data_IF_786442646077
#
_entry.id   IF_786442646077
#
_cell.length_a   1.000
_cell.length_b   1.000
_cell.length_c   1.000
_cell.angle_alpha   90.00
_cell.angle_beta   90.00
_cell.angle_gamma   90.00
#
_symmetry.space_group_name_H-M   'P 1'
#
loop_
_entity.id
_entity.type
_entity.pdbx_description
1 polymer ?
#
# COMPACT_ATOMS: atom_id res chain seq x y z
N UNK A 1 -35.71 17.86 -16.26
CA UNK A 1 -34.44 18.11 -16.55
C UNK A 1 -33.83 16.83 -16.36
N UNK A 2 -33.18 16.26 -17.70
CA UNK A 2 -32.58 15.09 -17.31
C UNK A 2 -30.93 15.67 -16.04
N UNK A 3 -30.61 15.15 -14.87
CA UNK A 3 -29.70 15.31 -14.26
C UNK A 3 -28.31 14.89 -14.76
N UNK A 4 -27.29 15.76 -15.16
CA UNK A 4 -26.44 15.42 -15.73
C UNK A 4 -25.77 14.57 -14.89
N UNK A 5 -25.25 13.60 -15.41
CA UNK A 5 -24.60 12.53 -14.69
C UNK A 5 -23.12 13.24 -14.07
N UNK A 6 -22.80 13.32 -13.01
CA UNK A 6 -21.77 13.65 -11.75
C UNK A 6 -20.09 13.51 -13.11
N UNK A 7 -19.47 14.06 -13.11
CA UNK A 7 -18.40 13.66 -14.04
C UNK A 7 -16.73 13.88 -12.83
N UNK A 8 -16.49 12.65 -12.27
CA UNK A 8 -15.29 12.56 -11.54
C UNK A 8 -14.29 12.17 -11.75
N UNK A 9 -13.01 13.04 -12.03
CA UNK A 9 -11.81 12.67 -12.56
C UNK A 9 -10.70 12.12 -11.19
N UNK A 10 -9.95 11.48 -11.65
CA UNK A 10 -9.26 10.48 -10.83
C UNK A 10 -7.86 11.02 -11.01
N UNK A 11 -7.27 11.19 -10.38
CA UNK A 11 -5.50 11.44 -10.36
C UNK A 11 -4.83 10.46 -10.11
N UNK A 12 -3.94 9.37 -10.36
CA UNK A 12 -3.59 8.34 -10.30
C UNK A 12 -4.47 6.76 -10.60
N UNK A 13 -3.69 5.86 -11.14
CA UNK A 13 -4.31 4.45 -11.34
C UNK A 13 -3.58 3.41 -10.37
N UNK A 14 -3.27 3.89 -9.49
CA UNK A 14 -3.23 2.71 -7.94
C UNK A 14 -4.19 2.01 -7.83
N UNK A 15 -4.20 1.25 -6.69
CA UNK A 15 -5.14 -0.04 -6.19
C UNK A 15 -6.45 0.80 -6.17
N UNK A 16 -6.36 2.21 -5.34
CA UNK A 16 -6.97 3.09 -4.51
C UNK A 16 -7.85 3.60 -5.96
N UNK A 17 -7.44 4.45 -6.49
CA UNK A 17 -7.81 4.86 -7.61
C UNK A 17 -8.75 4.07 -8.18
N UNK A 18 -8.03 3.15 -9.33
CA UNK A 18 -9.02 1.89 -10.00
C UNK A 18 -9.70 1.60 -9.43
N UNK A 19 -9.61 1.45 -7.99
CA UNK A 19 -11.03 0.17 -7.36
C UNK A 19 -12.32 1.58 -6.93
N UNK A 20 -12.00 2.73 -6.80
CA UNK A 20 -13.01 3.63 -7.12
C UNK A 20 -13.36 4.19 -8.30
N UNK A 21 -12.29 3.61 -9.40
CA UNK A 21 -13.33 3.95 -10.82
C UNK A 21 -14.15 3.04 -10.74
N UNK A 22 -14.04 1.15 -10.47
CA UNK A 22 -14.43 0.52 -10.33
C UNK A 22 -16.12 0.69 -9.39
N UNK A 23 -15.93 1.33 -8.28
CA UNK A 23 -17.23 1.79 -7.82
C UNK A 23 -18.11 2.45 -8.57
N UNK A 24 -17.43 3.61 -8.85
CA UNK A 24 -18.25 4.86 -9.24
C UNK A 24 -18.85 4.12 -11.04
N UNK A 25 -18.18 3.49 -11.56
CA UNK A 25 -18.54 2.77 -12.67
C UNK A 25 -19.95 1.32 -12.59
N UNK A 26 -19.69 0.88 -11.55
CA UNK A 26 -20.60 0.28 -11.01
C UNK A 26 -22.24 0.99 -10.82
N UNK A 27 -21.98 2.31 -10.16
CA UNK A 27 -22.86 3.10 -9.46
C UNK A 27 -23.50 3.92 -11.01
N UNK A 28 -23.26 3.50 -11.82
CA UNK A 28 -23.19 4.66 -13.44
C UNK A 28 -23.15 5.62 -13.42
N UNK A 29 -21.60 6.59 -12.82
CA UNK A 29 -21.52 7.86 -12.42
C UNK A 29 -20.14 8.21 -13.42
N UNK A 30 -20.17 9.14 -13.89
CA UNK A 30 -19.38 9.32 -15.19
C UNK A 30 -17.60 9.32 -14.28
N UNK A 31 -16.69 8.72 -14.51
CA UNK A 31 -15.77 8.68 -14.19
C UNK A 31 -14.24 8.88 -15.35
N UNK A 32 -13.19 9.70 -15.24
CA UNK A 32 -11.76 9.80 -15.84
C UNK A 32 -10.72 9.46 -14.83
N UNK A 33 -9.83 8.67 -15.50
CA UNK A 33 -8.78 8.25 -14.42
C UNK A 33 -7.46 8.56 -15.35
N UNK A 34 -6.83 9.33 -14.92
CA UNK A 34 -5.53 10.03 -15.39
C UNK A 34 -4.34 9.63 -14.49
N UNK A 35 -3.09 8.66 -15.50
CA UNK A 35 -2.10 8.21 -14.96
C UNK A 35 -0.76 9.19 -15.21
N UNK A 36 0.31 9.58 -14.96
CA UNK A 36 1.18 10.23 -15.34
C UNK A 36 2.21 9.08 -15.91
N UNK A 37 2.52 7.90 -15.86
CA UNK A 37 3.25 7.17 -16.47
C UNK A 37 2.77 6.88 -17.92
N UNK A 38 3.66 6.66 -18.43
CA UNK A 38 3.29 5.44 -19.82
C UNK A 38 2.79 4.23 -19.63
N UNK A 39 1.69 4.02 -20.40
CA UNK A 39 1.32 2.42 -20.32
C UNK A 39 2.34 1.68 -20.02
N UNK A 40 3.45 1.53 -21.36
CA UNK A 40 4.62 0.93 -20.95
C UNK A 40 5.21 0.62 -19.94
N UNK A 41 5.66 1.64 -19.33
CA UNK A 41 6.02 1.62 -18.01
C UNK A 41 5.38 1.63 -16.90
N UNK A 42 4.12 1.60 -17.06
CA UNK A 42 3.10 1.57 -15.93
C UNK A 42 2.53 -0.09 -15.60
N UNK A 43 2.93 -0.87 -17.26
CA UNK A 43 2.96 -2.13 -17.29
C UNK A 43 4.08 -3.01 -16.78
N UNK A 44 5.35 -2.33 -17.14
CA UNK A 44 6.55 -3.67 -17.26
C UNK A 44 6.76 -2.64 -16.06
N UNK A 45 6.28 -1.95 -15.09
CA UNK A 45 7.25 -1.54 -13.98
C UNK A 45 8.22 -2.81 -12.93
N UNK A 46 9.54 -2.54 -12.78
CA UNK A 46 9.92 -4.18 -11.97
C UNK A 46 9.66 -3.84 -10.72
N UNK A 47 9.46 -2.71 -10.48
CA UNK A 47 9.27 -2.90 -8.43
C UNK A 47 7.78 -2.84 -8.45
N UNK A 48 7.72 -4.01 -7.95
CA UNK A 48 6.34 -4.66 -7.40
C UNK A 48 7.11 -5.48 -6.27
N UNK A 49 6.07 -5.47 -5.26
CA UNK A 49 5.87 -6.07 -3.92
C UNK A 49 4.24 -6.32 -3.74
N UNK A 50 4.35 -7.37 -2.13
CA UNK A 50 3.37 -8.04 -1.99
C UNK A 50 2.54 -6.90 -0.50
N UNK A 51 1.31 -7.41 -0.44
CA UNK A 51 0.93 -6.54 0.74
C UNK A 51 -0.23 -7.53 1.04
N UNK A 52 -0.11 -7.38 2.76
CA UNK A 52 -1.55 -7.76 3.30
C UNK A 52 -2.82 -7.22 2.99
N UNK A 53 -3.91 -8.02 2.10
CA UNK A 53 -5.36 -7.66 2.60
C UNK A 53 -6.14 -8.42 3.37
N UNK A 54 -6.78 -7.58 4.31
CA UNK A 54 -7.40 -8.10 5.41
C UNK A 54 -8.81 -7.90 5.34
N UNK A 55 -9.32 -6.85 6.64
CA UNK A 55 -10.24 -6.40 6.88
C UNK A 55 -10.86 -5.25 6.00
N UNK A 56 -10.26 -5.38 5.35
CA UNK A 56 -10.71 -3.69 4.11
C UNK A 56 -11.29 -4.57 2.78
N UNK A 57 -11.08 -6.06 2.41
CA UNK A 57 -11.65 -7.29 1.38
C UNK A 57 -13.21 -6.57 1.30
N UNK A 58 -14.08 -6.53 2.40
CA UNK A 58 -15.18 -5.99 2.11
C UNK A 58 -15.50 -4.66 1.45
N UNK A 59 -14.79 -3.77 1.50
CA UNK A 59 -14.35 -2.61 0.60
C UNK A 59 -14.59 -3.07 -1.06
N UNK A 60 -13.28 -3.96 -1.22
CA UNK A 60 -13.04 -4.73 -2.80
C UNK A 60 -14.54 -4.99 -3.32
N UNK A 61 -15.44 -5.87 -2.47
CA UNK A 61 -16.41 -6.31 -2.60
C UNK A 61 -17.62 -5.56 -3.58
N UNK A 62 -17.51 -4.54 -2.16
CA UNK A 62 -18.52 -3.26 -2.59
C UNK A 62 -18.36 -2.52 -3.74
N UNK A 63 -16.83 -2.65 -4.29
CA UNK A 63 -16.70 -1.49 -5.28
C UNK A 63 -16.72 -2.42 -6.90
N UNK A 64 -16.37 -3.61 -6.52
CA UNK A 64 -15.85 -4.24 -8.10
C UNK A 64 -17.48 -4.97 -8.22
N UNK A 65 -17.57 -5.10 -9.82
CA UNK A 65 -18.64 -6.50 -9.96
C UNK A 65 -18.78 -7.79 -9.46
N UNK A 66 -19.17 -8.27 -9.79
CA UNK A 66 -18.95 -9.67 -9.03
C UNK A 66 -18.27 -10.86 -9.81
N UNK A 67 -18.19 -10.62 -10.93
CA UNK A 67 -16.92 -11.82 -12.05
C UNK A 67 -15.76 -11.01 -11.14
N UNK A 68 -15.83 -9.72 -11.24
CA UNK A 68 -13.88 -9.33 -10.94
C UNK A 68 -13.73 -9.71 -9.58
N UNK A 69 -14.62 -9.76 -8.44
CA UNK A 69 -14.53 -9.78 -7.06
C UNK A 69 -14.09 -11.28 -7.10
N UNK A 70 -15.58 -12.14 -7.77
CA UNK A 70 -14.80 -13.92 -7.67
C UNK A 70 -13.36 -14.14 -8.09
N UNK A 71 -12.86 -13.33 -8.81
CA UNK A 71 -11.89 -13.32 -9.35
C UNK A 71 -10.12 -12.55 -8.87
N UNK A 72 -10.86 -11.95 -7.86
CA UNK A 72 -10.06 -11.84 -6.20
C UNK A 72 -8.54 -12.66 -5.90
N UNK A 73 -9.29 -13.81 -6.01
CA UNK A 73 -7.43 -15.05 -5.96
C UNK A 73 -6.66 -14.93 -6.33
N UNK A 74 -6.89 -14.43 -7.79
CA UNK A 74 -6.05 -14.69 -9.06
C UNK A 74 -4.78 -13.53 -8.90
N UNK A 75 -5.17 -12.34 -7.60
CA UNK A 75 -3.95 -11.47 -7.61
C UNK A 75 -3.76 -11.83 -6.19
N UNK A 76 -3.75 -13.02 -5.43
CA UNK A 76 -2.93 -13.49 -4.55
C UNK A 76 -1.44 -13.68 -4.71
N UNK A 77 -0.72 -14.05 -3.73
CA UNK A 77 0.87 -14.72 -3.79
C UNK A 77 0.40 -15.80 -4.63
N UNK A 78 -0.21 -16.79 -3.70
CA UNK A 78 -0.33 -18.24 -3.73
C UNK A 78 -2.09 -18.03 -3.94
N UNK A 79 -2.51 -18.35 -5.24
CA UNK A 79 -3.71 -18.60 -5.86
C UNK A 79 -4.10 -20.36 -5.50
N UNK A 80 -3.09 -20.66 -5.82
CA UNK A 80 -3.35 -22.40 -5.71
C UNK A 80 -3.86 -22.92 -3.94
N UNK A 81 -3.13 -22.18 -3.20
CA UNK A 81 -3.31 -22.57 -1.67
C UNK A 81 -4.27 -21.75 -0.78
N UNK A 82 -4.73 -21.74 -0.27
CA UNK A 82 -5.53 -20.31 0.83
C UNK A 82 -4.85 -20.88 1.89
N UNK A 83 -4.26 -19.76 3.13
CA UNK A 83 -4.35 -19.82 4.29
C UNK A 83 -5.60 -20.42 4.82
N UNK A 84 -4.85 -20.76 6.11
CA UNK A 84 -6.08 -22.01 6.96
C UNK A 84 -6.76 -20.76 7.25
N UNK A 85 -7.90 -21.16 8.25
CA UNK A 85 -8.77 -19.80 8.91
C UNK A 85 -7.79 -19.51 10.09
N UNK A 86 -7.21 -20.89 11.03
CA UNK A 86 -6.34 -20.08 11.73
C UNK A 86 -5.11 -19.17 11.17
N UNK A 87 -4.18 -19.36 10.49
CA UNK A 87 -3.34 -18.85 9.33
C UNK A 87 -3.73 -17.49 9.01
N UNK A 88 -4.87 -17.60 9.09
CA UNK A 88 -5.66 -16.33 8.36
C UNK A 88 -5.78 -15.24 9.52
N UNK A 89 -5.41 -15.91 10.64
CA UNK A 89 -6.24 -15.17 11.93
C UNK A 89 -5.11 -14.75 12.75
N UNK A 90 -3.83 -14.43 12.27
CA UNK A 90 -2.53 -14.04 13.07
C UNK A 90 -1.23 -13.99 12.27
N UNK A 91 0.08 -13.23 12.71
CA UNK A 91 0.90 -13.27 11.88
C UNK A 91 1.92 -13.69 12.84
N UNK A 92 2.79 -14.10 12.66
CA UNK A 92 4.26 -14.56 13.81
C UNK A 92 5.08 -13.46 13.92
N UNK A 93 5.34 -12.84 14.93
CA UNK A 93 6.91 -12.29 15.08
C UNK A 93 7.67 -13.21 16.12
N UNK A 94 8.89 -13.09 15.72
CA UNK A 94 10.10 -14.23 16.26
C UNK A 94 11.19 -13.31 16.17
N UNK A 95 11.74 -13.45 17.44
CA UNK A 95 13.60 -13.62 17.77
C UNK A 95 13.98 -13.72 16.89
N UNK A 96 14.95 -12.28 15.90
CA UNK A 96 15.94 -12.92 15.36
C UNK A 96 17.17 -13.91 15.38
N UNK A 97 17.60 -14.20 16.67
CA UNK A 97 18.93 -14.61 17.18
C UNK A 97 18.67 -16.28 17.23
N UNK A 98 17.30 -16.41 17.74
CA UNK A 98 17.01 -17.94 18.41
C UNK A 98 15.67 -18.37 17.63
N UNK A 99 15.12 -17.54 16.93
CA UNK A 99 13.64 -17.94 15.92
C UNK A 99 12.51 -18.20 17.27
N UNK A 100 12.68 -17.90 18.47
CA UNK A 100 11.33 -18.34 19.57
C UNK A 100 10.54 -17.48 19.04
N UNK A 101 9.63 -17.99 19.27
CA UNK A 101 8.14 -16.88 19.43
C UNK A 101 8.31 -15.43 20.06
N UNK A 102 8.22 -14.42 19.72
CA UNK A 102 7.72 -13.36 20.22
C UNK A 102 6.43 -12.96 20.81
N UNK A 103 5.49 -13.15 20.05
CA UNK A 103 4.04 -12.85 19.76
C UNK A 103 3.89 -13.41 18.35
N UNK A 104 2.29 -13.79 18.41
CA UNK A 104 1.34 -13.70 17.13
C UNK A 104 0.49 -12.88 17.36
N UNK A 105 0.89 -11.14 16.25
CA UNK A 105 0.05 -10.60 15.90
C UNK A 105 -1.24 -10.81 15.70
N UNK A 106 -2.23 -10.51 16.29
CA UNK A 106 -3.91 -10.87 15.76
C UNK A 106 -3.76 -9.99 14.34
N UNK A 107 -4.69 -10.03 13.48
CA UNK A 107 -5.17 -9.55 11.92
C UNK A 107 -6.52 -10.62 11.06
N UNK A 108 -7.41 -10.07 10.89
CA UNK A 108 -9.14 -10.41 10.55
C UNK A 108 -8.81 -11.08 8.81
N UNK A 109 -8.70 -12.12 8.90
CA UNK A 109 -8.85 -13.32 7.57
C UNK A 109 -7.48 -12.50 6.23
N UNK A 110 -6.79 -12.93 7.14
CA UNK A 110 -5.36 -12.16 6.06
C UNK A 110 -5.39 -13.34 4.68
N UNK A 111 -5.14 -12.12 3.48
CA UNK A 111 -4.26 -12.73 2.40
C UNK A 111 -3.31 -11.80 1.88
N UNK A 112 -2.23 -12.25 1.43
CA UNK A 112 -1.28 -11.65 0.94
C UNK A 112 -1.43 -11.18 -0.92
N UNK A 113 -1.14 -10.31 -1.33
CA UNK A 113 -1.17 -10.16 -2.57
C UNK A 113 -0.53 -9.31 -3.37
N UNK A 114 -0.39 -9.62 -4.90
CA UNK A 114 0.90 -9.34 -5.31
C UNK A 114 0.26 -7.76 -5.75
N UNK A 115 0.83 -6.84 -5.74
CA UNK A 115 0.71 -5.10 -6.10
C UNK A 115 0.06 -4.75 -7.85
N UNK A 116 1.28 -5.59 -8.35
CA UNK A 116 0.61 -5.86 -9.98
C UNK A 116 -0.46 -6.30 -10.12
N UNK A 117 -0.87 -7.63 -9.33
CA UNK A 117 -1.94 -8.05 -10.22
C UNK A 117 -3.03 -7.50 -9.64
N UNK A 118 -2.96 -7.00 -8.24
CA UNK A 118 -4.49 -6.38 -7.73
C UNK A 118 -4.44 -5.11 -8.55
N UNK A 119 -3.40 -4.11 -9.21
CA UNK A 119 -4.11 -3.50 -10.07
C UNK A 119 -4.36 -3.93 -11.57
N UNK A 120 -3.66 -4.70 -12.07
CA UNK A 120 -3.69 -5.49 -13.25
C UNK A 120 -5.92 -5.49 -13.07
N UNK A 121 -5.97 -6.33 -11.71
CA UNK A 121 -7.65 -7.16 -12.01
C UNK A 121 -8.73 -5.76 -11.72
N UNK A 122 -8.36 -4.31 -11.17
CA UNK A 122 -9.11 -3.40 -10.65
C UNK A 122 -8.72 -2.79 -11.91
N UNK A 123 -8.14 -3.04 -13.11
CA UNK A 123 -8.26 -2.14 -13.96
C UNK A 123 -9.28 -2.59 -15.26
N UNK A 124 -9.22 -3.94 -14.93
CA UNK A 124 -10.06 -4.39 -15.67
C UNK A 124 -11.16 -3.73 -16.31
N UNK A 125 -11.77 -3.89 -17.78
CA UNK A 125 -12.79 -2.75 -18.03
C UNK A 125 -12.93 -1.38 -17.46
N UNK A 126 -12.07 -0.66 -17.50
CA UNK A 126 -11.36 0.76 -17.06
C UNK A 126 -10.79 1.30 -18.50
N UNK A 127 -10.89 2.68 -18.74
CA UNK A 127 -10.01 2.93 -19.70
C UNK A 127 -9.37 3.91 -18.65
N UNK A 128 -7.89 4.10 -18.89
CA UNK A 128 -6.88 5.12 -17.70
C UNK A 128 -6.28 5.82 -18.76
N UNK A 129 -6.28 7.09 -18.91
CA UNK A 129 -5.58 7.90 -19.15
C UNK A 129 -3.69 8.29 -19.10
N UNK A 130 -3.38 7.04 -19.82
CA UNK A 130 -2.05 7.08 -19.57
C UNK A 130 -0.89 8.38 -19.94
N UNK A 131 0.09 8.33 -19.77
CA UNK A 131 1.14 9.62 -19.95
C UNK A 131 0.37 11.54 -19.62
N UNK A 132 -0.86 10.81 -18.59
CA UNK A 132 -1.31 12.40 -18.61
C UNK A 132 -0.37 12.62 -16.95
N UNK A 133 0.85 12.96 -16.26
CA UNK A 133 0.97 13.99 -15.68
C UNK A 133 0.74 15.35 -15.24
N UNK A 134 -0.54 15.19 -14.20
CA UNK A 134 -1.02 15.77 -13.31
C UNK A 134 0.21 17.41 -13.02
N UNK A 135 0.24 18.80 -13.49
CA UNK A 135 0.93 19.90 -13.23
C UNK A 135 0.12 20.79 -11.73
N UNK A 136 -1.07 20.96 -12.68
CA UNK A 136 -1.61 21.99 -11.56
C UNK A 136 -3.55 21.53 -11.09
N UNK A 137 -3.97 21.71 -10.41
CA UNK A 137 -5.22 21.92 -9.77
C UNK A 137 -5.82 23.36 -9.64
N UNK A 138 -6.73 23.59 -10.36
CA UNK A 138 -7.59 25.32 -10.06
C UNK A 138 -9.27 25.21 -9.94
N UNK A 139 -9.88 26.18 -9.45
CA UNK A 139 -10.85 25.98 -9.02
C UNK A 139 -11.39 26.99 -10.56
N UNK A 140 -12.52 27.00 -11.43
CA UNK A 140 -12.74 28.27 -12.39
C UNK A 140 -14.06 28.11 -12.41
N UNK A 141 -14.73 29.35 -12.13
CA UNK A 141 -16.79 29.26 -12.10
C UNK A 141 -17.35 28.27 -11.89
N UNK A 142 -17.02 27.64 -10.31
CA UNK A 142 -17.72 26.30 -9.80
C UNK A 142 -16.96 25.00 -10.20
N UNK A 143 -16.22 24.75 -11.24
CA UNK A 143 -15.65 23.75 -12.01
C UNK A 143 -14.02 23.64 -11.41
N UNK A 144 -13.34 22.30 -11.28
CA UNK A 144 -11.81 21.84 -10.83
C UNK A 144 -11.54 22.13 -12.64
N UNK A 145 -10.53 22.77 -12.50
CA UNK A 145 -9.78 22.76 -14.15
C UNK A 145 -8.04 21.63 -13.74
N UNK A 146 -7.86 20.80 -14.66
CA UNK A 146 -7.11 19.77 -14.64
C UNK A 146 -5.87 20.47 -15.54
N UNK A 147 -4.47 20.64 -15.41
CA UNK A 147 -3.47 20.87 -16.12
C UNK A 147 -2.48 20.22 -16.32
N UNK A 148 -2.05 19.52 -17.28
CA UNK A 148 -1.04 18.26 -17.79
C UNK A 148 0.06 18.64 -18.22
N UNK A 149 0.96 17.85 -18.08
CA UNK A 149 2.73 18.33 -18.56
C UNK A 149 2.28 18.74 -20.49
N UNK A 150 1.88 17.91 -20.99
CA UNK A 150 1.81 18.47 -22.05
C UNK A 150 0.86 19.23 -22.88
N UNK A 151 0.12 20.38 -21.81
CA UNK A 151 -0.72 21.38 -22.33
C UNK A 151 -2.20 20.80 -22.21
N UNK A 152 -2.73 20.08 -22.31
CA UNK A 152 -4.05 19.55 -22.34
C UNK A 152 -4.49 20.14 -21.01
N UNK A 153 -6.05 20.22 -21.31
CA UNK A 153 -6.57 20.98 -19.63
C UNK A 153 -7.89 19.68 -19.67
N UNK A 154 -9.00 19.73 -18.32
CA UNK A 154 -9.99 18.81 -18.45
C UNK A 154 -10.68 19.34 -17.15
N UNK A 155 -11.58 19.43 -17.35
CA UNK A 155 -13.10 19.91 -16.05
C UNK A 155 -13.63 18.94 -15.53
N UNK A 156 -13.83 18.44 -14.38
CA UNK A 156 -14.83 17.72 -13.40
C UNK A 156 -15.69 18.53 -12.75
N UNK A 157 -16.47 17.68 -12.31
CA UNK A 157 -17.52 18.39 -11.30
C UNK A 157 -17.10 18.16 -9.54
N UNK A 158 -15.88 17.25 -9.88
CA UNK A 158 -14.81 16.43 -8.59
C UNK A 158 -13.83 16.09 -8.91
N UNK A 159 -12.53 16.31 -8.21
CA UNK A 159 -11.19 15.52 -8.43
C UNK A 159 -11.01 14.85 -7.24
N UNK A 160 -10.39 13.92 -7.05
CA UNK A 160 -9.89 12.95 -6.19
C UNK A 160 -8.81 12.80 -6.44
N UNK A 161 -7.44 12.91 -5.66
CA UNK A 161 -6.20 12.72 -5.37
C UNK A 161 -6.07 11.43 -4.72
N UNK A 162 -5.52 10.54 -5.83
CA UNK A 162 -5.16 9.01 -5.64
C UNK A 162 -3.91 8.73 -6.09
N UNK A 163 -3.29 10.07 -6.70
CA UNK A 163 -1.56 10.03 -6.71
C UNK A 163 -0.31 9.78 -6.10
N UNK A 164 -0.73 9.04 -4.87
CA UNK A 164 0.74 8.55 -4.09
C UNK A 164 1.02 9.55 -3.04
N UNK A 165 1.99 9.49 -2.22
CA UNK A 165 2.66 10.09 -1.34
C UNK A 165 3.18 11.24 -1.68
N UNK A 166 3.55 11.52 -3.23
CA UNK A 166 3.80 12.64 -3.68
C UNK A 166 3.18 13.75 -3.95
N UNK A 167 1.49 13.22 -3.47
CA UNK A 167 0.30 13.76 -4.86
C UNK A 167 0.09 15.45 -4.85
N UNK A 168 0.31 15.90 -6.08
CA UNK A 168 0.39 17.15 -6.61
C UNK A 168 -1.31 17.84 -6.07
N UNK A 169 -1.89 16.80 -6.35
CA UNK A 169 -3.78 17.23 -5.39
C UNK A 169 -3.34 17.67 -3.98
N UNK A 170 -2.83 16.28 -3.29
CA UNK A 170 -2.24 17.15 -2.05
C UNK A 170 -1.84 18.50 -1.66
N UNK A 171 -1.08 18.90 -2.61
CA UNK A 171 -0.30 20.48 -2.35
C UNK A 171 -0.94 21.43 -2.93
N UNK A 172 -2.01 21.48 -3.49
CA UNK A 172 -2.89 22.60 -3.46
C UNK A 172 -4.23 22.80 -2.99
N UNK A 173 -4.41 21.39 -1.86
CA UNK A 173 -5.31 21.34 -0.41
C UNK A 173 -4.70 21.62 0.87
N UNK A 174 -3.37 21.82 0.59
CA UNK A 174 -2.45 22.00 2.32
C UNK A 174 -1.70 23.08 2.16
N UNK A 175 -0.86 23.84 3.17
CA UNK A 175 -0.35 24.85 3.32
C UNK A 175 0.75 24.41 4.07
N UNK A 176 2.34 25.54 3.65
CA UNK A 176 3.49 25.47 4.72
C UNK A 176 4.42 23.29 4.95
N UNK A 177 4.52 22.81 5.86
CA UNK A 177 4.90 22.14 5.96
C UNK A 177 4.18 20.75 5.91
N UNK A 178 2.87 21.02 5.84
CA UNK A 178 1.87 20.09 5.61
C UNK A 178 1.66 19.61 4.04
N UNK A 179 2.90 20.14 3.43
CA UNK A 179 3.01 19.72 1.98
C UNK A 179 4.34 18.84 1.89
N UNK A 180 5.14 18.46 2.67
CA UNK A 180 6.45 18.12 2.96
C UNK A 180 6.72 16.63 3.89
N UNK A 181 7.19 15.92 2.90
CA UNK A 181 7.20 14.87 3.72
C UNK A 181 8.53 14.17 4.47
N UNK A 182 8.39 14.24 5.35
CA UNK A 182 9.59 14.14 6.48
C UNK A 182 10.24 12.52 6.34
N UNK A 183 11.42 12.34 5.94
CA UNK A 183 12.51 11.26 6.37
C UNK A 183 12.10 10.64 7.61
N UNK A 184 11.99 9.18 7.47
CA UNK A 184 12.09 8.74 8.89
C UNK A 184 13.31 8.02 8.90
N UNK A 185 13.67 7.89 10.28
CA UNK A 185 15.39 7.23 10.58
C UNK A 185 15.17 5.89 10.22
N UNK A 186 15.60 5.18 8.94
CA UNK A 186 15.23 4.14 8.12
C UNK A 186 15.75 3.84 6.99
N UNK A 187 16.37 2.62 6.81
CA UNK A 187 16.56 2.10 5.34
C UNK A 187 16.08 0.72 5.29
N UNK A 188 15.41 1.13 4.05
CA UNK A 188 15.34 -0.60 3.57
C UNK A 188 15.57 -1.11 2.27
N UNK A 189 16.28 -2.44 2.52
CA UNK A 189 16.52 -3.44 1.39
C UNK A 189 15.00 -4.42 1.29
N UNK A 190 14.24 -4.33 -0.25
CA UNK A 190 13.46 -5.11 -0.08
C UNK A 190 13.70 -5.91 -1.75
N UNK A 191 13.51 -7.26 -1.80
CA UNK A 191 13.83 -7.74 -2.89
C UNK A 191 13.17 -8.91 -3.66
N UNK A 192 12.85 -8.90 -4.42
CA UNK A 192 11.86 -9.96 -5.26
C UNK A 192 13.25 -11.19 -5.78
N UNK A 193 13.42 -12.29 -5.05
CA UNK A 193 14.26 -13.56 -5.05
C UNK A 193 13.54 -14.73 -6.09
N UNK A 194 14.12 -15.65 -6.65
CA UNK A 194 14.24 -16.38 -6.62
C UNK A 194 15.18 -17.87 -6.53
N UNK A 195 14.44 -19.07 -6.45
CA UNK A 195 16.13 -19.69 -5.82
C UNK A 195 15.37 -20.93 -6.78
N UNK A 196 16.72 -21.61 -6.15
CA UNK A 196 17.18 -23.43 -6.73
C UNK A 196 15.30 -23.95 -5.77
N UNK A 197 14.87 -25.31 -7.06
CA UNK A 197 14.00 -26.11 -5.87
C UNK A 197 14.29 -26.33 -4.66
N UNK A 198 14.87 -27.08 -4.26
CA UNK A 198 15.77 -27.30 -3.11
C UNK A 198 15.41 -26.45 -1.98
N UNK A 199 15.52 -24.87 -2.43
CA UNK A 199 15.88 -23.86 -1.17
C UNK A 199 14.63 -23.46 -1.44
N UNK A 200 14.33 -22.88 -2.29
CA UNK A 200 12.42 -23.08 -2.55
C UNK A 200 11.52 -23.44 -1.81
N UNK A 201 11.78 -24.74 -1.77
CA UNK A 201 11.16 -25.58 -0.88
C UNK A 201 11.71 -25.89 0.55
N UNK A 202 12.54 -25.58 0.58
CA UNK A 202 13.40 -25.50 2.29
C UNK A 202 12.72 -24.16 2.95
N UNK A 203 12.67 -22.92 1.95
CA UNK A 203 11.80 -21.53 2.42
C UNK A 203 10.39 -21.76 2.66
N UNK A 204 9.82 -22.42 1.91
CA UNK A 204 8.29 -22.68 1.59
C UNK A 204 7.27 -23.70 2.96
N UNK A 205 8.13 -24.57 3.24
CA UNK A 205 7.98 -25.34 4.54
C UNK A 205 8.50 -24.51 5.66
N UNK A 206 8.89 -23.07 5.88
CA UNK A 206 9.26 -23.17 7.31
C UNK A 206 8.48 -21.44 7.54
N UNK A 207 8.72 -20.98 6.43
CA UNK A 207 7.47 -19.56 6.29
C UNK A 207 6.03 -19.91 6.31
N UNK A 208 5.22 -18.88 7.19
CA UNK A 208 3.66 -18.71 7.48
C UNK A 208 3.21 -18.28 6.18
N UNK A 209 2.23 -18.50 5.69
CA UNK A 209 1.77 -18.43 4.58
C UNK A 209 1.44 -16.97 3.65
N UNK A 210 0.83 -15.86 5.06
CA UNK A 210 1.31 -14.70 4.75
C UNK A 210 2.49 -13.57 4.25
N UNK A 211 3.49 -14.09 6.01
CA UNK A 211 4.39 -13.13 6.17
C UNK A 211 4.68 -13.66 7.11
N UNK A 212 6.28 -13.53 7.48
CA UNK A 212 7.30 -13.74 8.40
C UNK A 212 7.88 -12.36 8.66
N UNK A 213 8.02 -12.15 10.28
CA UNK A 213 8.65 -10.77 10.56
C UNK A 213 9.80 -11.34 11.63
N UNK A 214 10.61 -10.57 12.13
CA UNK A 214 11.65 -10.80 12.60
C UNK A 214 12.61 -10.07 13.67
N UNK A 215 12.23 -9.58 14.92
CA UNK A 215 13.39 -8.16 15.24
C UNK A 215 14.65 -9.08 15.79
N UNK A 216 15.44 -8.54 15.71
CA UNK A 216 17.13 -8.89 16.14
C UNK A 216 17.09 -8.62 17.51
N UNK A 217 17.31 -9.25 18.69
CA UNK A 217 18.29 -8.65 19.75
C UNK A 217 19.07 -7.42 20.06
N UNK A 218 20.71 -8.15 19.14
CA UNK A 218 21.54 -6.96 19.02
C UNK A 218 21.85 -6.43 17.99
N UNK A 219 20.83 -6.36 17.52
CA UNK A 219 20.82 -4.97 16.41
C UNK A 219 19.52 -4.53 16.08
N UNK A 220 19.69 -2.97 15.58
CA UNK A 220 17.88 -2.46 15.47
C UNK A 220 17.88 -2.49 13.79
N UNK A 221 17.20 -3.59 13.69
CA UNK A 221 16.78 -4.79 12.28
C UNK A 221 15.59 -5.61 12.27
N UNK A 222 14.92 -5.28 11.70
CA UNK A 222 13.49 -5.92 10.65
C UNK A 222 13.42 -7.00 10.27
N UNK A 223 13.45 -8.04 9.91
CA UNK A 223 13.53 -8.89 8.97
C UNK A 223 12.10 -9.35 8.13
N UNK A 224 11.78 -9.37 7.30
CA UNK A 224 10.80 -9.53 6.54
C UNK A 224 10.66 -10.52 5.57
N UNK A 225 9.79 -11.75 5.78
CA UNK A 225 10.39 -12.67 4.71
C UNK A 225 8.52 -13.07 4.34
N UNK A 226 8.62 -13.66 2.77
CA UNK A 226 7.05 -14.09 2.65
C UNK A 226 7.52 -14.63 1.48
N UNK A 227 6.50 -15.36 0.80
CA UNK A 227 5.81 -15.61 -0.36
C UNK A 227 5.61 -14.66 -1.06
N UNK A 228 6.38 -14.12 -2.07
CA UNK A 228 6.16 -13.05 -3.28
C UNK A 228 4.82 -13.32 -4.62
N UNK A 229 5.30 -14.92 -5.52
CA UNK A 229 4.19 -15.27 -6.16
C UNK A 229 4.65 -16.67 -6.32
N UNK A 230 4.02 -17.49 -6.71
CA UNK A 230 3.54 -19.04 -7.24
C UNK A 230 3.09 -18.61 -8.69
N UNK A 231 4.34 -18.58 -10.10
CA UNK A 231 3.57 -18.58 -11.19
C UNK A 231 2.91 -20.19 -11.57
N UNK A 232 4.02 -21.47 -11.14
CA UNK A 232 3.43 -22.47 -11.24
C UNK A 232 3.35 -23.45 -9.92
N UNK A 233 2.65 -23.70 -9.33
CA UNK A 233 2.85 -24.57 -8.41
C UNK A 233 3.30 -25.95 -8.30
N UNK A 234 3.58 -26.49 -9.13
CA UNK A 234 4.41 -28.00 -9.40
C UNK A 234 6.22 -27.37 -10.03
N UNK A 235 6.62 -25.79 -10.34
CA UNK A 235 8.32 -25.57 -10.11
C UNK A 235 8.47 -25.07 -9.34
N UNK A 236 9.25 -25.21 -7.93
CA UNK A 236 9.36 -24.46 -7.20
C UNK A 236 10.45 -23.39 -7.81
N UNK A 237 10.89 -23.80 -9.14
CA UNK A 237 12.26 -22.37 -9.24
C UNK A 237 11.44 -21.31 -9.90
N UNK A 238 10.01 -21.76 -10.08
CA UNK A 238 9.41 -20.37 -10.52
C UNK A 238 8.50 -19.38 -9.51
N UNK A 239 9.02 -20.05 -8.57
CA UNK A 239 8.28 -18.77 -6.92
C UNK A 239 9.16 -18.36 -6.70
N UNK A 240 8.46 -17.02 -6.39
CA UNK A 240 9.05 -15.65 -6.09
C UNK A 240 9.36 -15.29 -4.57
N UNK A 241 10.20 -15.15 -3.79
CA UNK A 241 10.23 -14.76 -2.00
C UNK A 241 10.01 -13.41 -2.55
N UNK A 242 9.86 -12.47 -0.97
CA UNK A 242 9.93 -11.43 -0.94
C UNK A 242 11.21 -11.36 0.30
N UNK A 243 11.90 -10.84 -0.20
CA UNK A 243 13.25 -10.81 0.97
C UNK A 243 13.15 -9.25 1.55
N UNK A 244 13.31 -8.81 2.79
CA UNK A 244 13.68 -7.57 3.18
C UNK A 244 13.96 -7.24 4.17
N UNK A 245 15.02 -6.71 4.61
CA UNK A 245 15.31 -5.91 5.55
C UNK A 245 15.07 -4.60 6.24
N UNK A 246 14.78 -3.86 6.99
CA UNK A 246 15.20 -2.70 7.42
C UNK A 246 16.03 -2.46 8.28
N UNK A 247 16.59 -1.17 8.56
CA UNK A 247 17.60 -0.86 9.72
C UNK A 247 16.96 0.42 9.96
N UNK A 248 17.07 0.57 11.44
CA UNK A 248 16.67 1.78 12.30
C UNK A 248 17.94 2.95 11.82
N UNK A 249 18.48 3.90 11.31
CA UNK A 249 19.48 4.43 11.23
C UNK A 249 19.28 5.72 10.28
N UNK A 250 19.78 7.62 10.39
CA UNK A 250 19.67 8.27 9.69
C UNK A 250 20.56 8.15 8.70
N UNK A 251 21.57 7.42 8.99
CA UNK A 251 22.50 7.26 8.02
C UNK A 251 22.06 6.99 6.62
N UNK A 252 22.69 7.60 5.20
CA UNK A 252 22.69 7.22 4.14
C UNK A 252 22.88 5.25 3.98
N UNK A 253 22.29 4.70 2.98
CA UNK A 253 22.42 3.72 2.54
C UNK A 253 23.75 4.08 1.82
N UNK A 254 24.80 2.67 1.60
CA UNK A 254 25.90 2.50 0.89
C UNK A 254 25.63 3.13 -0.53
N UNK A 255 26.29 3.69 -1.30
CA UNK A 255 26.05 4.38 -3.15
C UNK A 255 26.16 3.47 -3.61
N UNK A 256 26.90 2.57 -3.64
CA UNK A 256 27.29 1.11 -4.61
C UNK A 256 26.37 -0.03 -4.10
N UNK A 257 25.96 -0.52 -5.36
CA UNK A 257 25.15 -1.57 -4.61
C UNK A 257 25.90 -3.18 -4.14
N UNK A 258 27.11 -3.07 -4.45
CA UNK A 258 27.86 -4.37 -3.68
C UNK A 258 28.00 -3.56 -2.46
N UNK A 259 28.35 -2.23 -1.53
CA UNK A 259 28.27 -1.85 -0.58
C UNK A 259 27.11 -2.26 -0.06
N UNK A 260 25.52 -2.05 -0.60
CA UNK A 260 24.36 -2.43 0.03
C UNK A 260 23.93 -4.26 0.27
N UNK A 261 24.69 -4.64 -1.07
CA UNK A 261 24.54 -5.96 -0.82
C UNK A 261 25.60 -6.56 0.51
N UNK A 262 26.66 -6.10 0.54
CA UNK A 262 27.43 -6.43 1.80
C UNK A 262 26.83 -6.22 3.39
N UNK A 263 26.24 -5.13 3.03
CA UNK A 263 25.74 -4.31 4.26
C UNK A 263 24.34 -5.58 4.95
N UNK A 264 23.72 -5.61 3.39
CA UNK A 264 22.46 -6.82 3.95
C UNK A 264 22.68 -8.12 4.11
N UNK A 265 23.91 -8.65 3.64
CA UNK A 265 23.98 -10.08 4.16
C UNK A 265 24.69 -10.33 4.95
N UNK A 266 25.70 -8.92 5.73
CA UNK A 266 26.25 -8.98 6.97
C UNK A 266 25.08 -8.91 7.85
N UNK A 267 24.14 -8.00 8.19
CA UNK A 267 23.06 -8.01 8.91
C UNK A 267 21.85 -8.98 8.93
N UNK A 268 21.95 -9.75 7.78
CA UNK A 268 21.09 -10.60 7.43
C UNK A 268 21.66 -12.23 8.16
N UNK A 269 23.31 -12.06 8.06
CA UNK A 269 24.02 -13.70 8.92
C UNK A 269 23.89 -13.41 9.83
N UNK A 270 23.48 -12.68 11.04
CA UNK A 270 23.33 -12.86 12.10
C UNK A 270 22.07 -13.23 12.54
N UNK A 271 21.12 -13.49 11.63
CA UNK A 271 20.00 -13.85 12.05
C UNK A 271 19.71 -15.35 11.92
N UNK A 272 18.77 -16.03 12.54
CA UNK A 272 18.02 -17.69 12.30
C UNK A 272 17.95 -18.17 11.58
N UNK A 273 17.72 -19.58 10.91
CA UNK A 273 16.81 -19.88 9.90
C UNK A 273 15.47 -19.58 9.78
N UNK A 274 14.93 -19.53 9.19
CA UNK A 274 15.40 -19.43 7.62
C UNK A 274 15.41 -18.40 6.90
N UNK A 275 15.74 -16.87 7.86
CA UNK A 275 15.96 -15.51 7.64
C UNK A 275 17.64 -15.57 6.77
N UNK A 276 18.46 -16.36 7.30
CA UNK A 276 19.48 -16.23 7.31
C UNK A 276 20.09 -17.32 5.95
N UNK A 277 19.73 -18.49 5.50
CA UNK A 277 19.38 -19.15 4.09
C UNK A 277 19.10 -18.03 3.09
N UNK A 278 17.29 -17.77 3.71
CA UNK A 278 17.05 -16.87 2.64
C UNK A 278 17.65 -15.19 2.18
N UNK A 279 18.34 -14.68 2.42
CA UNK A 279 19.46 -13.80 2.36
C UNK A 279 20.54 -13.93 2.12
N UNK A 280 20.92 -15.01 2.56
CA UNK A 280 22.61 -15.38 2.19
C UNK A 280 22.57 -16.23 0.68
N UNK A 281 21.30 -16.81 0.08
CA UNK A 281 21.37 -17.21 -0.79
C UNK A 281 21.20 -16.69 -1.91
N UNK A 282 20.40 -14.98 -1.98
CA UNK A 282 20.67 -13.94 -2.67
C UNK A 282 21.47 -13.59 -3.35
N UNK A 283 22.10 -13.67 -4.87
CA UNK A 283 23.10 -14.10 -6.15
C UNK A 283 23.92 -12.24 -5.71
N UNK A 284 24.54 -12.16 -5.63
CA UNK A 284 25.61 -10.76 -5.26
C UNK A 284 25.38 -9.75 -6.73
N UNK A 285 25.45 -10.30 -7.19
CA UNK A 285 24.86 -9.08 -8.38
C UNK A 285 23.40 -8.64 -8.50
N UNK A 286 22.55 -9.26 -7.54
CA UNK A 286 21.04 -9.02 -7.44
C UNK A 286 20.84 -7.27 -7.03
N UNK A 287 20.14 -6.68 -7.83
CA UNK A 287 19.95 -4.64 -7.59
C UNK A 287 19.51 -4.78 -6.05
N UNK A 288 20.34 -4.11 -4.90
CA UNK A 288 19.10 -3.63 -3.95
C UNK A 288 19.42 -2.24 -4.31
N UNK A 289 17.73 -1.95 -3.79
CA UNK A 289 17.42 -0.35 -3.72
C UNK A 289 17.73 0.25 -2.60
N UNK A 290 17.93 1.47 -2.70
CA UNK A 290 18.38 2.46 -1.79
C UNK A 290 17.06 3.27 -1.06
N UNK A 291 16.38 2.18 -0.87
CA UNK A 291 15.29 3.14 -0.62
C UNK A 291 14.92 3.75 1.15
N UNK A 292 14.45 4.61 0.94
CA UNK A 292 14.21 5.18 2.51
C UNK A 292 12.47 5.48 2.45
N UNK A 293 12.00 5.71 3.90
CA UNK A 293 10.81 5.81 4.09
C UNK A 293 10.71 7.43 4.42
N UNK A 294 9.10 7.63 4.08
CA UNK A 294 8.64 9.39 4.66
C UNK A 294 7.60 9.40 4.87
N UNK A 295 6.90 10.33 5.18
CA UNK A 295 5.52 9.68 6.00
C UNK A 295 5.03 11.49 6.35
N UNK A 296 3.84 11.63 6.41
CA UNK A 296 3.84 12.95 6.85
C UNK A 296 3.66 13.00 8.45
N UNK A 297 4.61 14.16 8.89
CA UNK A 297 4.14 14.74 10.52
C UNK A 297 3.76 15.79 10.67
N UNK A 298 3.02 16.54 9.60
CA UNK A 298 1.94 17.62 10.05
C UNK A 298 1.10 17.17 9.09
N UNK A 299 -0.35 16.71 9.76
CA UNK A 299 -1.49 16.29 9.22
C UNK A 299 -2.47 17.09 9.93
N UNK A 300 -3.11 17.81 8.60
CA UNK A 300 -3.37 19.02 9.28
C UNK A 300 -5.04 18.17 8.07
N UNK A 301 -6.09 18.78 8.64
CA UNK A 301 -7.50 18.99 8.29
C UNK A 301 -7.08 19.67 6.48
N UNK A 302 -7.79 19.30 5.18
CA UNK A 302 -7.33 20.06 4.02
C UNK A 302 -8.55 21.17 3.78
N UNK A 303 -8.33 22.02 2.93
CA UNK A 303 -9.68 22.57 1.90
C UNK A 303 -10.11 21.66 1.09
N UNK A 304 -11.09 20.98 1.08
CA UNK A 304 -11.66 20.77 -0.24
C UNK A 304 -12.51 21.44 -1.10
N UNK A 305 -12.50 22.73 -0.72
CA UNK A 305 -13.24 23.87 -1.77
C UNK A 305 -14.35 23.40 -1.79
N UNK A 306 -15.12 23.27 -1.12
CA UNK A 306 -16.88 23.02 -0.90
C UNK A 306 -17.21 21.60 -1.40
N UNK A 307 -16.18 21.24 -1.43
CA UNK A 307 -16.45 19.49 -1.93
C UNK A 307 -15.98 19.38 -3.01
N UNK A 308 -15.15 19.98 -3.89
CA UNK A 308 -14.60 19.49 -5.20
C UNK A 308 -13.46 19.32 -5.02
N UNK A 309 -12.46 18.99 -4.73
CA UNK A 309 -11.26 18.42 -4.46
C UNK A 309 -11.15 17.35 -3.21
N UNK A 310 -11.31 16.34 -3.17
CA UNK A 310 -10.52 15.29 -1.79
C UNK A 310 -9.29 14.56 -2.09
N UNK A 311 -9.02 14.09 -1.41
CA UNK A 311 -7.55 13.00 -1.03
C UNK A 311 -8.49 11.29 -1.24
N UNK A 312 -7.60 10.40 -1.12
CA UNK A 312 -7.81 8.95 -1.58
C UNK A 312 -6.23 8.25 -1.13
N UNK A 313 -6.51 7.25 -0.31
CA UNK A 313 -5.28 6.26 0.16
C UNK A 313 -3.82 7.29 0.14
N UNK A 314 -2.43 7.08 0.20
CA UNK A 314 -1.43 7.75 -0.20
C UNK A 314 -1.47 8.96 -0.02
N UNK A 315 -2.17 9.39 -0.99
CA UNK A 315 -2.26 10.74 -1.10
C UNK A 315 -2.82 11.78 0.05
N UNK A 316 -3.37 11.28 0.89
CA UNK A 316 -4.43 11.54 2.18
C UNK A 316 -3.37 11.16 3.26
N UNK A 317 -2.79 10.17 3.47
CA UNK A 317 -2.49 9.25 4.77
C UNK A 317 -1.12 7.84 4.82
N UNK A 318 -0.07 8.46 3.79
CA UNK A 318 0.93 8.00 3.86
C UNK A 318 1.74 7.71 4.91
N UNK A 319 2.00 6.14 5.27
CA UNK A 319 2.60 5.90 6.40
C UNK A 319 3.40 4.77 6.61
N UNK A 320 4.62 4.80 7.44
CA UNK A 320 5.30 3.81 7.86
C UNK A 320 4.49 1.92 7.18
N UNK A 321 5.13 1.58 6.67
CA UNK A 321 4.46 -0.15 6.62
C UNK A 321 4.07 -1.39 7.66
N UNK A 322 4.66 -0.64 8.92
CA UNK A 322 4.66 -1.27 10.03
C UNK A 322 3.75 -2.13 10.81
N UNK A 323 2.50 -1.51 10.61
CA UNK A 323 1.53 -1.68 10.93
C UNK A 323 0.53 -2.90 9.71
N UNK A 324 1.47 -2.99 8.03
CA UNK A 324 0.25 -3.23 7.14
C UNK A 324 -0.86 -2.73 7.20
N UNK A 325 -1.45 -1.61 7.13
CA UNK A 325 -2.08 -0.78 6.99
C UNK A 325 -2.54 -0.21 5.99
N UNK A 326 -1.26 0.55 5.08
CA UNK A 326 -1.51 1.63 3.60
C UNK A 326 -2.65 1.10 3.07
N UNK A 327 -2.77 -0.17 2.39
CA UNK A 327 -3.35 -0.47 1.68
C UNK A 327 -4.98 -0.68 2.17
N UNK A 328 -5.05 -1.19 3.05
CA UNK A 328 -6.62 -1.29 3.63
C UNK A 328 -7.00 -0.42 3.97
N UNK A 329 -6.35 0.79 4.29
CA UNK A 329 -6.71 2.05 4.64
C UNK A 329 -7.51 3.00 3.09
N UNK A 330 -6.26 2.50 2.41
CA UNK A 330 -6.88 2.74 1.14
C UNK A 330 -7.91 2.21 0.27
N UNK A 331 -8.33 0.89 0.50
CA UNK A 331 -9.49 0.44 0.32
C UNK A 331 -10.23 0.60 1.08
N UNK A 332 -10.21 1.12 2.00
CA UNK A 332 -11.79 1.98 2.80
C UNK A 332 -11.93 3.18 2.75
N UNK A 333 -11.01 4.44 2.46
CA UNK A 333 -11.12 5.33 1.21
C UNK A 333 -12.32 4.74 0.34
N UNK A 334 -11.95 3.83 -0.70
CA UNK A 334 -12.52 3.55 -2.03
C UNK A 334 -13.83 3.42 -1.65
N UNK A 335 -14.20 2.88 -0.96
CA UNK A 335 -15.71 2.16 -0.41
C UNK A 335 -16.60 3.30 0.20
N UNK A 336 -15.80 4.09 0.92
CA UNK A 336 -16.37 5.47 2.10
C UNK A 336 -16.94 6.20 1.05
N UNK A 337 -15.62 6.63 -0.23
CA UNK A 337 -15.95 7.88 -1.30
C UNK A 337 -17.17 7.58 -2.49
N UNK A 338 -17.27 6.03 -2.81
CA UNK A 338 -18.34 5.34 -3.87
C UNK A 338 -19.45 5.85 -2.78
N UNK A 339 -19.62 5.42 -1.96
CA UNK A 339 -20.64 5.47 -1.19
C UNK A 339 -21.48 6.87 -0.45
N UNK A 340 -20.53 7.72 -0.55
CA UNK A 340 -20.88 9.10 -0.39
C UNK A 340 -20.94 9.84 -2.01
N UNK A 341 -20.25 9.67 -2.88
CA UNK A 341 -20.95 10.27 -4.27
C UNK A 341 -21.75 9.52 -4.89
N UNK A 342 -22.50 8.09 -4.49
CA UNK A 342 -23.71 8.13 -4.80
C UNK A 342 -24.38 8.96 -3.98
N UNK A 343 -24.56 8.89 -3.03
CA UNK A 343 -25.47 9.64 -2.23
C UNK A 343 -25.86 11.14 -3.04
N UNK A 344 -24.55 11.86 -3.38
CA UNK A 344 -24.97 12.81 -4.21
C UNK A 344 -25.63 12.90 -5.55
N UNK A 345 -25.22 11.79 -6.56
CA UNK A 345 -25.78 11.35 -7.66
C UNK A 345 -27.57 10.91 -7.57
N UNK A 346 -27.52 10.28 -6.13
CA UNK A 346 -29.08 10.26 -5.49
C UNK A 346 -29.81 11.43 -5.46
N UNK A 347 -29.43 12.53 -4.90
CA UNK A 347 -30.02 13.69 -4.48
C UNK A 347 -30.04 13.76 -2.68
N UNK A 348 -29.54 12.76 -2.34
CA UNK A 348 -29.72 12.11 -0.94
C UNK A 348 -28.82 13.42 -0.27
N UNK A 349 -27.58 13.93 -0.59
CA UNK A 349 -27.03 14.97 -0.17
C UNK A 349 -26.11 15.86 -0.87
N UNK A 350 -25.62 16.85 -0.39
CA UNK A 350 -25.06 17.97 -1.92
C UNK A 350 -23.63 17.35 -1.32
N UNK A 351 -22.61 17.91 -2.59
CA UNK A 351 -21.68 17.73 -2.67
C UNK A 351 -20.70 17.96 -1.31
N UNK A 352 -20.67 19.39 -1.37
CA UNK A 352 -20.12 19.84 0.38
C UNK A 352 -20.23 18.95 1.28
N UNK A 353 -21.58 18.26 1.52
CA UNK A 353 -21.68 17.28 2.92
C UNK A 353 -21.61 16.45 2.99
N UNK A 354 -21.40 15.46 1.43
CA UNK A 354 -20.76 14.25 1.38
C UNK A 354 -19.23 14.21 1.31
N UNK A 355 -18.44 15.09 1.08
CA UNK A 355 -17.49 15.02 1.24
C UNK A 355 -16.61 15.43 2.37
N UNK A 356 -17.37 16.56 3.02
CA UNK A 356 -16.98 16.77 4.07
C UNK A 356 -17.11 16.06 5.27
N UNK A 357 -18.10 15.06 5.41
CA UNK A 357 -18.30 13.99 6.41
C UNK A 357 -17.37 12.73 5.91
N UNK A 358 -16.99 12.76 4.59
CA UNK A 358 -15.71 11.68 3.90
C UNK A 358 -14.52 12.07 4.79
N UNK A 359 -14.16 13.27 4.24
CA UNK A 359 -12.75 14.22 4.54
C UNK A 359 -12.48 14.04 5.77
N UNK A 360 -13.30 14.23 6.81
CA UNK A 360 -13.11 14.63 8.26
C UNK A 360 -13.11 13.13 8.72
N UNK A 361 -13.96 11.97 7.94
CA UNK A 361 -13.57 10.28 8.91
C UNK A 361 -12.06 9.84 7.95
N UNK A 362 -11.72 10.26 6.94
CA UNK A 362 -10.31 10.18 6.25
C UNK A 362 -8.98 10.38 7.09
N UNK A 363 -9.20 11.62 7.36
CA UNK A 363 -8.35 12.96 7.98
C UNK A 363 -8.12 12.16 9.53
N UNK A 364 -9.15 11.64 10.49
CA UNK A 364 -9.15 11.27 12.13
C UNK A 364 -8.54 9.81 12.11
N UNK A 365 -9.26 8.99 10.74
CA UNK A 365 -8.57 7.48 10.80
C UNK A 365 -6.91 7.35 10.15
N UNK A 366 -6.83 8.39 9.19
CA UNK A 366 -5.47 9.00 8.68
C UNK A 366 -4.26 8.97 9.19
N UNK A 367 -4.70 9.81 10.29
CA UNK A 367 -3.73 10.76 11.53
C UNK A 367 -3.03 9.37 12.69
N UNK A 368 -4.70 9.15 12.63
CA UNK A 368 -4.46 7.34 13.84
C UNK A 368 -3.56 6.66 13.08
N UNK A 369 -3.60 6.32 12.06
CA UNK A 369 -2.78 4.82 11.63
C UNK A 369 -1.43 5.52 11.02
N UNK A 370 -1.06 6.76 11.08
CA UNK A 370 0.16 7.36 10.78
C UNK A 370 1.34 7.07 12.15
N UNK A 371 0.29 7.88 13.00
CA UNK A 371 0.85 7.65 14.48
C UNK A 371 1.21 6.09 14.99
N UNK A 372 0.07 5.50 14.94
CA UNK A 372 0.35 3.75 15.38
C UNK A 372 1.29 3.60 14.39
N UNK A 373 1.50 3.51 13.53
CA UNK A 373 2.47 3.01 12.08
C UNK A 373 3.65 3.33 12.54
N UNK A 374 3.97 4.59 13.02
CA UNK A 374 5.21 5.18 13.81
C UNK A 374 5.56 4.52 14.77
N UNK A 375 4.92 4.07 16.13
CA UNK A 375 5.22 3.22 16.87
C UNK A 375 5.50 2.39 16.87
N UNK A 376 4.96 1.46 15.80
CA UNK A 376 5.07 0.40 15.27
C UNK A 376 6.42 -0.32 14.77
N UNK A 377 7.00 1.06 13.86
CA UNK A 377 8.17 1.26 13.68
C UNK A 377 8.94 1.12 14.78
N UNK A 378 8.74 2.04 15.87
CA UNK A 378 9.74 2.21 16.26
C UNK A 378 10.12 0.97 17.19
N UNK A 379 8.75 0.12 17.81
CA UNK A 379 8.63 -0.82 18.77
C UNK A 379 9.07 -1.95 17.88
N UNK A 380 8.89 -2.41 16.53
CA UNK A 380 10.06 -3.50 15.77
C UNK A 380 11.18 -3.55 15.29
N UNK A 381 12.22 -2.12 15.35
CA UNK A 381 13.45 -2.07 15.26
C UNK A 381 14.18 -1.97 16.79
N UNK A 382 13.22 -1.51 17.69
CA UNK A 382 13.94 -1.42 19.01
C UNK A 382 13.46 -3.46 19.95
N UNK A 383 14.38 -3.82 20.31
CA UNK A 383 13.87 -5.04 20.76
C UNK A 383 12.93 -5.06 22.43
N UNK A 384 13.81 -4.40 23.39
CA UNK A 384 12.85 -4.00 24.51
C UNK A 384 11.63 -3.33 24.47
N UNK A 385 11.49 -2.77 22.93
CA UNK A 385 10.39 -1.90 22.96
C UNK A 385 9.26 -2.98 22.25
N UNK A 386 9.65 -4.03 21.59
CA UNK A 386 8.75 -4.91 21.28
C UNK A 386 7.46 -5.44 21.30
N UNK A 387 6.98 -5.72 22.58
CA UNK A 387 5.99 -5.97 23.47
C UNK A 387 5.29 -5.14 23.69
N UNK A 388 6.12 -3.99 23.70
CA UNK A 388 4.79 -2.93 24.18
C UNK A 388 4.67 -2.31 22.42
N UNK A 389 5.03 -2.80 21.57
CA UNK A 389 4.46 -1.94 20.10
C UNK A 389 2.48 -2.02 20.03
N UNK A 390 2.27 -1.27 19.08
CA UNK A 390 0.80 -1.37 18.63
C UNK A 390 0.77 -3.00 17.90
N UNK A 391 1.64 -3.32 17.63
CA UNK A 391 1.49 -4.59 16.54
C UNK A 391 1.22 -5.41 17.24
N UNK A 392 2.01 -6.05 18.87
CA UNK A 392 1.62 -6.76 19.69
C UNK A 392 0.19 -6.63 19.88
N UNK A 393 -0.11 -5.57 20.53
CA UNK A 393 -1.27 -5.30 21.58
C UNK A 393 -2.16 -5.19 20.82
N UNK A 394 -2.76 -4.66 19.58
CA UNK A 394 -3.70 -4.43 18.71
C UNK A 394 -3.67 -5.30 17.37
N UNK A 395 -2.40 -5.91 16.82
CA UNK A 395 -2.41 -6.48 15.54
C UNK A 395 -2.93 -5.76 14.29
N UNK A 396 -3.17 -6.11 13.20
CA UNK A 396 -3.41 -5.59 11.87
C UNK A 396 -4.76 -5.88 11.73
N UNK A 397 -5.64 -5.66 12.89
CA UNK A 397 -7.09 -5.29 12.88
C UNK A 397 -7.51 -4.02 12.53
N UNK A 398 -8.81 -3.39 11.93
CA UNK A 398 -9.39 -2.55 12.18
C UNK A 398 -9.46 -2.05 13.32
N UNK A 399 -9.28 -0.64 13.44
CA UNK A 399 -9.08 0.59 14.65
C UNK A 399 -10.16 1.01 14.68
N UNK A 400 -11.62 0.58 15.33
CA UNK A 400 -12.21 1.18 15.53
C UNK A 400 -12.42 2.46 16.62
N UNK A 401 -13.43 3.22 16.11
CA UNK A 401 -13.12 4.95 17.05
C UNK A 401 -14.15 3.96 18.39
#
# INVERSE_FOLDING_TARGET
MTSETLHVAIIGAGATGLLIAQGLKKANIRVSVFEGMSQDTYDNNPRTWTMALHWSRRNVEQCLPAHLFRDLFLAYTNPWQEPSQEQAQSLPISDGKTGELLFAAPVDDARRVVRQKLRNLFRQELNVNFGHELLEVKIHQGEVVLAFQHGESITADIVIGADGAKSVVRNHLVEGEARTLKRVPLVSTNIGCRYSAEQAMYLRKRIHPIANMSVHPDQETLFFLALADVPDPKDPKTWEFQVALSLWTDEEPPETNEGRMKLFKKLAGSYCEPYRSAALWVPDDTYIPRDKYAEWTSIVPWNNFGGRITLAGDAAHPMCPFRGQGLNNALQDAGNLVNALVAVQQGAKSMAAAIDSYDAEVYARGKREIETSEESMYGLHHYDAVKSSPLNNIGLREQKN
#
